data_IF_641793705898
#
_entry.id   IF_641793705898
#
_cell.length_a   1.000
_cell.length_b   1.000
_cell.length_c   1.000
_cell.angle_alpha   90.00
_cell.angle_beta   90.00
_cell.angle_gamma   90.00
#
_symmetry.space_group_name_H-M   'P 1'
#
loop_
_entity.id
_entity.type
_entity.pdbx_description
1 polymer ?
#
# COMPACT_ATOMS: atom_id res chain seq x y z
N UNK A 1 -3.27 60.55 -46.49
CA UNK A 1 -2.76 59.72 -45.08
C UNK A 1 -2.11 58.51 -45.84
N UNK A 2 -1.17 58.72 -46.26
CA UNK A 2 0.67 57.74 -45.45
C UNK A 2 0.61 56.80 -45.90
N UNK A 3 1.24 56.30 -46.98
CA UNK A 3 2.79 55.66 -47.09
C UNK A 3 2.44 54.03 -47.09
N UNK A 4 2.29 53.40 -48.54
CA UNK A 4 3.67 52.64 -49.24
C UNK A 4 4.91 51.62 -48.30
N UNK A 5 5.19 50.91 -49.25
CA UNK A 5 5.12 49.64 -48.61
C UNK A 5 7.11 49.33 -48.96
N UNK A 6 7.67 48.06 -47.93
CA UNK A 6 8.45 47.67 -48.66
C UNK A 6 8.78 46.01 -47.88
N UNK A 7 8.92 44.88 -49.02
CA UNK A 7 9.95 44.37 -49.59
C UNK A 7 10.91 43.41 -49.10
N UNK A 8 11.01 42.58 -48.85
CA UNK A 8 12.32 41.23 -48.25
C UNK A 8 11.68 40.18 -47.86
N UNK A 9 12.03 39.07 -47.95
CA UNK A 9 12.56 38.17 -48.90
C UNK A 9 14.04 37.16 -47.79
N UNK A 10 13.80 35.98 -47.92
CA UNK A 10 14.67 34.87 -47.80
C UNK A 10 15.18 34.48 -46.70
N UNK A 11 15.39 32.65 -46.75
CA UNK A 11 16.50 31.76 -45.97
C UNK A 11 16.69 31.67 -44.70
N UNK A 12 16.21 30.24 -44.97
CA UNK A 12 15.60 30.14 -43.24
C UNK A 12 18.32 29.03 -42.46
N UNK A 13 17.79 28.98 -41.49
CA UNK A 13 18.90 28.05 -41.34
C UNK A 13 18.11 26.92 -40.16
N UNK A 14 18.36 25.90 -40.21
CA UNK A 14 17.83 24.85 -39.42
C UNK A 14 18.15 24.62 -38.12
N UNK A 15 17.27 24.61 -37.53
CA UNK A 15 16.91 23.73 -35.98
C UNK A 15 16.40 22.80 -35.39
N UNK A 16 17.40 21.72 -35.16
CA UNK A 16 17.17 20.76 -34.70
C UNK A 16 16.20 20.48 -33.21
N UNK A 17 15.40 19.05 -33.34
CA UNK A 17 14.30 19.53 -32.85
C UNK A 17 15.81 18.76 -31.27
N UNK A 18 16.07 19.78 -30.50
CA UNK A 18 16.60 18.88 -29.54
C UNK A 18 15.41 18.16 -28.77
N UNK A 19 16.49 16.76 -28.91
CA UNK A 19 16.02 15.84 -27.65
C UNK A 19 15.78 16.44 -26.11
N UNK A 20 14.78 16.87 -25.59
CA UNK A 20 14.38 16.70 -24.52
C UNK A 20 14.45 15.44 -23.63
N UNK A 21 15.43 14.88 -23.42
CA UNK A 21 15.52 13.81 -22.20
C UNK A 21 15.06 14.68 -20.89
N UNK A 22 14.04 15.23 -20.69
CA UNK A 22 13.29 15.27 -19.68
C UNK A 22 12.86 14.15 -18.87
N UNK A 23 14.33 14.17 -18.13
CA UNK A 23 14.09 12.40 -17.15
C UNK A 23 13.26 13.42 -16.13
N UNK A 24 12.15 12.73 -16.15
CA UNK A 24 11.14 12.80 -14.98
C UNK A 24 11.61 11.97 -14.07
N UNK A 25 12.15 12.39 -12.99
CA UNK A 25 12.37 11.46 -12.28
C UNK A 25 11.08 11.26 -11.42
N UNK A 26 10.77 9.84 -12.14
CA UNK A 26 9.43 9.32 -11.28
C UNK A 26 9.25 9.44 -9.94
N UNK A 27 8.79 9.94 -8.90
CA UNK A 27 8.62 10.03 -7.58
C UNK A 27 9.54 8.58 -6.99
N UNK A 28 10.16 8.48 -6.35
CA UNK A 28 10.91 7.15 -5.70
C UNK A 28 9.48 6.43 -5.39
N UNK A 29 9.06 5.28 -5.64
CA UNK A 29 8.21 4.57 -4.95
C UNK A 29 7.81 4.82 -3.42
N UNK A 30 6.86 5.95 -3.32
CA UNK A 30 6.17 6.13 -2.00
C UNK A 30 6.73 5.11 -0.88
N UNK A 31 6.13 4.89 0.28
CA UNK A 31 6.18 4.23 1.26
C UNK A 31 5.35 4.64 2.18
N UNK A 32 4.27 3.73 2.54
CA UNK A 32 2.86 4.18 3.33
C UNK A 32 3.71 3.73 4.52
N UNK A 33 4.05 5.03 5.27
CA UNK A 33 4.82 5.24 6.89
C UNK A 33 3.92 5.53 8.00
N UNK A 34 3.65 4.33 8.95
CA UNK A 34 2.84 4.24 10.17
C UNK A 34 4.01 4.35 11.54
N UNK A 35 3.65 5.05 11.87
CA UNK A 35 3.94 5.20 13.96
C UNK A 35 3.54 3.96 14.04
N UNK A 36 4.34 3.03 14.87
CA UNK A 36 3.14 2.42 16.13
C UNK A 36 3.11 3.16 17.42
N UNK A 37 2.33 3.22 17.70
CA UNK A 37 1.62 3.82 19.51
C UNK A 37 1.39 3.03 20.09
N UNK A 38 1.04 1.55 20.28
CA UNK A 38 0.69 0.79 20.86
C UNK A 38 0.81 -0.04 20.23
N UNK A 39 1.02 -1.56 20.68
CA UNK A 39 1.22 -2.75 20.85
C UNK A 39 0.78 -4.11 21.51
N UNK A 40 -0.54 -3.43 22.09
CA UNK A 40 -1.68 -4.48 22.56
C UNK A 40 -2.99 -4.38 22.50
N UNK A 41 -3.68 -5.34 22.51
CA UNK A 41 -5.11 -5.79 22.53
C UNK A 41 -5.86 -4.52 23.40
N UNK A 42 -5.30 -4.31 24.50
CA UNK A 42 -6.11 -3.54 25.45
C UNK A 42 -6.53 -1.97 25.33
N UNK A 43 -5.39 -1.59 24.20
CA UNK A 43 -5.47 -0.26 23.24
C UNK A 43 -6.49 -0.47 22.23
N UNK A 44 -7.11 -1.10 21.76
CA UNK A 44 -8.07 -1.52 20.53
C UNK A 44 -9.02 -1.12 21.26
N UNK A 45 -10.17 -0.38 20.27
CA UNK A 45 -11.41 -0.07 20.53
C UNK A 45 -12.52 -1.19 20.79
N UNK A 46 -13.18 -1.10 21.68
CA UNK A 46 -14.03 -2.75 21.98
C UNK A 46 -14.77 -3.42 20.76
N UNK A 47 -14.84 -2.13 19.91
CA UNK A 47 -15.82 -2.03 18.75
C UNK A 47 -15.30 -2.27 17.46
N UNK A 48 -14.25 -2.25 17.29
CA UNK A 48 -13.23 -2.42 16.66
C UNK A 48 -11.64 -3.40 16.77
N UNK A 49 -12.11 -4.14 17.61
CA UNK A 49 -11.47 -5.36 17.82
C UNK A 49 -11.77 -6.51 17.28
N UNK A 50 -10.19 -6.87 16.46
CA UNK A 50 -10.42 -7.89 15.95
C UNK A 50 -10.88 -9.01 16.50
N UNK A 51 -11.90 -10.40 15.50
CA UNK A 51 -11.99 -11.64 16.66
C UNK A 51 -11.31 -12.41 17.46
N UNK A 52 -10.98 -12.87 18.35
CA UNK A 52 -10.32 -13.52 19.33
C UNK A 52 -9.25 -12.62 19.73
N UNK A 53 -9.02 -11.12 19.26
CA UNK A 53 -8.31 -10.86 20.34
C UNK A 53 -8.50 -10.02 21.54
N UNK A 54 -8.00 -10.44 22.85
CA UNK A 54 -8.46 -9.54 23.98
C UNK A 54 -7.56 -8.59 24.67
N UNK A 55 -7.77 -8.06 25.52
CA UNK A 55 -6.90 -7.21 26.55
C UNK A 55 -5.10 -7.78 26.43
N UNK A 56 -5.07 -8.92 26.74
CA UNK A 56 -3.93 -9.66 26.89
C UNK A 56 -3.08 -9.63 25.51
N UNK A 57 -3.55 -9.69 24.21
CA UNK A 57 -3.55 -10.07 23.21
C UNK A 57 -1.93 -9.27 23.17
N UNK A 58 -0.77 -9.08 22.33
CA UNK A 58 0.47 -9.12 21.97
C UNK A 58 0.76 -9.07 20.80
N UNK A 59 0.83 -7.33 19.86
CA UNK A 59 1.46 -7.91 18.69
C UNK A 59 2.92 -7.85 18.27
N UNK A 60 3.50 -7.95 17.38
CA UNK A 60 5.62 -7.82 17.36
C UNK A 60 5.48 -6.40 16.94
N UNK A 61 5.05 -5.59 17.03
CA UNK A 61 5.29 -4.30 17.06
C UNK A 61 5.90 -3.51 17.82
N UNK A 62 6.33 -2.03 17.94
CA UNK A 62 7.69 -1.71 19.17
C UNK A 62 6.79 0.09 19.23
N UNK A 63 5.89 0.18 19.98
CA UNK A 63 5.67 1.79 19.94
C UNK A 63 6.37 2.55 20.19
N UNK A 64 6.49 3.69 19.28
CA UNK A 64 7.62 5.20 18.75
C UNK A 64 8.11 4.46 17.34
N UNK A 65 8.30 3.19 16.98
CA UNK A 65 8.91 2.58 15.76
C UNK A 65 7.93 2.82 14.61
N UNK A 66 8.74 3.54 13.55
CA UNK A 66 7.88 3.39 12.26
C UNK A 66 8.14 1.97 11.34
N UNK A 67 6.95 2.04 11.02
CA UNK A 67 6.82 0.85 9.75
C UNK A 67 6.35 1.24 8.53
N UNK A 68 6.91 0.35 7.43
CA UNK A 68 6.54 0.79 5.88
C UNK A 68 5.39 -0.56 5.94
N UNK A 69 4.13 0.03 5.60
CA UNK A 69 2.68 -1.06 5.16
C UNK A 69 3.25 -0.71 3.72
N UNK A 70 2.77 -2.73 3.48
CA UNK A 70 3.10 -3.05 2.07
C UNK A 70 1.27 -3.30 1.43
N UNK A 71 0.56 -2.76 2.45
CA UNK A 71 -0.78 -3.75 2.35
C UNK A 71 -1.75 -3.09 3.70
N UNK A 72 -3.06 -2.68 3.07
CA UNK A 72 -4.60 -2.73 3.78
C UNK A 72 -5.22 -3.67 3.73
N UNK A 73 -6.06 -3.99 4.67
CA UNK A 73 -7.16 -4.94 4.71
C UNK A 73 -8.24 -4.31 5.48
N UNK A 74 -9.52 -4.06 4.80
CA UNK A 74 -10.61 -3.48 5.26
C UNK A 74 -11.65 -4.83 5.87
N UNK A 75 -11.75 -5.20 7.07
CA UNK A 75 -12.45 -6.13 7.63
C UNK A 75 -14.09 -5.43 7.94
N UNK A 76 -14.72 -6.14 8.32
CA UNK A 76 -15.82 -5.88 8.65
C UNK A 76 -16.34 -5.27 9.74
N UNK A 77 -15.12 -5.58 11.33
CA UNK A 77 -14.92 -4.82 11.93
C UNK A 77 -13.67 -3.68 12.24
N UNK A 78 -12.88 -3.86 11.94
CA UNK A 78 -11.45 -3.32 11.58
C UNK A 78 -10.61 -3.21 10.07
N UNK A 79 -9.58 -2.31 10.51
CA UNK A 79 -8.76 -2.22 9.77
C UNK A 79 -7.37 -2.86 10.32
N UNK A 80 -6.72 -3.24 9.35
CA UNK A 80 -5.41 -4.01 9.37
C UNK A 80 -4.83 -3.71 8.23
N UNK A 81 -3.29 -3.11 9.19
CA UNK A 81 -1.97 -3.07 7.65
C UNK A 81 -1.25 -4.30 7.83
N UNK A 82 -0.63 -4.55 7.23
CA UNK A 82 0.41 -5.26 6.53
C UNK A 82 1.73 -5.26 6.96
N UNK A 83 2.26 -5.46 7.20
CA UNK A 83 3.48 -4.71 7.55
C UNK A 83 4.60 -5.82 8.03
N UNK A 84 6.26 -5.53 7.89
CA UNK A 84 7.05 -6.25 8.40
C UNK A 84 6.79 -6.10 10.01
N UNK A 85 7.00 -7.34 10.54
CA UNK A 85 6.93 -6.83 11.76
C UNK A 85 8.86 -6.91 12.68
N UNK A 86 8.70 -6.67 14.52
CA UNK A 86 10.16 -6.87 14.85
C UNK A 86 10.92 -8.20 14.93
N UNK A 87 10.47 -9.36 14.80
CA UNK A 87 10.66 -10.44 14.11
C UNK A 87 11.06 -10.45 12.82
N UNK A 88 10.48 -9.68 11.81
CA UNK A 88 11.11 -9.67 10.24
C UNK A 88 9.82 -10.04 9.62
N UNK A 89 9.04 -11.24 10.02
CA UNK A 89 8.04 -11.64 9.33
C UNK A 89 6.80 -10.80 8.84
N UNK A 90 5.70 -10.93 7.70
CA UNK A 90 4.66 -10.19 7.90
C UNK A 90 3.45 -10.74 8.60
N UNK A 91 3.15 -9.41 9.42
CA UNK A 91 2.26 -9.41 10.28
C UNK A 91 1.29 -8.35 9.74
N UNK A 92 -0.17 -9.08 9.72
CA UNK A 92 -1.85 -8.20 9.91
C UNK A 92 -1.13 -7.63 11.19
N UNK A 93 -1.51 -6.38 11.34
CA UNK A 93 -1.75 -5.45 13.03
C UNK A 93 -2.74 -4.02 12.75
N UNK A 94 -4.06 -4.63 13.80
CA UNK A 94 -4.63 -3.52 13.32
C UNK A 94 -4.78 -2.00 13.46
N UNK A 95 -5.06 -1.26 12.59
CA UNK A 95 -4.71 0.26 12.27
C UNK A 95 -4.73 1.30 13.26
N UNK A 96 -5.94 0.85 14.25
CA UNK A 96 -5.58 1.54 15.19
C UNK A 96 -4.48 1.56 16.06
N UNK A 97 -3.56 1.07 16.31
CA UNK A 97 -1.89 0.72 16.96
C UNK A 97 -1.35 1.73 16.21
N UNK A 98 -1.69 2.12 15.21
CA UNK A 98 -0.63 3.35 14.44
C UNK A 98 -1.38 4.74 14.04
N UNK A 99 -0.20 5.41 14.27
CA UNK A 99 -0.96 7.16 13.65
C UNK A 99 0.30 6.94 12.20
N UNK A 100 -0.55 8.01 11.15
CA UNK A 100 -0.20 8.06 9.96
C UNK A 100 0.82 8.93 10.20
N UNK A 101 1.86 9.19 9.60
CA UNK A 101 3.48 9.66 9.32
C UNK A 101 3.32 10.57 8.21
N UNK A 102 3.09 9.71 7.42
CA UNK A 102 3.07 10.71 5.49
C UNK A 102 2.27 9.82 4.30
N UNK A 103 1.52 10.71 3.84
CA UNK A 103 0.66 10.29 3.18
C UNK A 103 0.93 10.31 1.34
N UNK A 104 1.54 9.42 1.04
CA UNK A 104 1.14 8.86 -0.59
C UNK A 104 1.27 7.28 -0.23
N UNK A 105 0.02 6.89 -1.21
CA UNK A 105 -0.44 5.48 -1.28
C UNK A 105 0.54 5.04 -2.37
N UNK A 106 1.63 4.12 -1.90
CA UNK A 106 2.92 3.45 -3.14
C UNK A 106 2.35 3.35 -4.45
N UNK A 107 3.33 4.20 -5.68
CA UNK A 107 3.23 3.52 -7.07
C UNK A 107 3.04 2.16 -7.52
N UNK A 108 2.04 1.49 -7.70
CA UNK A 108 1.72 -0.08 -8.27
C UNK A 108 0.91 -0.81 -6.83
N UNK A 109 0.37 0.24 -5.70
CA UNK A 109 -0.69 -0.42 -5.36
C UNK A 109 -2.13 -0.97 -5.90
N UNK A 110 -2.28 -1.86 -5.93
CA UNK A 110 -3.85 -2.39 -6.33
C UNK A 110 -5.34 -1.86 -5.79
N UNK A 111 -6.49 -2.33 -6.27
CA UNK A 111 -7.13 -2.03 -5.41
C UNK A 111 -8.28 -3.15 -5.43
N UNK A 112 -8.84 -3.95 -4.33
CA UNK A 112 -9.87 -4.65 -4.89
C UNK A 112 -11.38 -4.35 -3.77
N UNK A 113 -12.74 -4.27 -4.28
CA UNK A 113 -13.69 -4.47 -3.07
C UNK A 113 -13.64 -5.77 -3.13
N UNK A 114 -14.38 -6.63 -1.99
CA UNK A 114 -15.17 -7.74 -2.38
C UNK A 114 -16.31 -7.61 -1.99
N UNK A 115 -17.13 -6.66 -2.75
CA UNK A 115 -18.19 -6.29 -3.48
C UNK A 115 -19.24 -7.35 -3.86
N UNK A 116 -19.10 -8.45 -3.27
CA UNK A 116 -19.95 -9.61 -3.55
C UNK A 116 -19.90 -10.29 -5.49
N UNK A 117 -18.73 -10.06 -6.08
CA UNK A 117 -18.93 -10.24 -7.29
C UNK A 117 -18.07 -11.67 -7.67
N UNK A 118 -17.56 -12.23 -6.41
CA UNK A 118 -16.94 -13.79 -6.09
C UNK A 118 -17.98 -14.61 -5.32
N UNK A 119 -19.08 -14.68 -5.55
CA UNK A 119 -20.11 -15.64 -4.85
C UNK A 119 -19.31 -16.87 -5.26
N UNK A 120 -18.47 -17.35 -5.28
CA UNK A 120 -17.50 -18.51 -6.02
C UNK A 120 -16.35 -19.16 -5.25
N UNK A 121 -15.46 -18.44 -4.90
CA UNK A 121 -13.99 -18.93 -4.37
C UNK A 121 -13.46 -18.15 -3.39
N UNK A 122 -13.94 -17.35 -2.39
CA UNK A 122 -13.41 -17.35 -1.35
C UNK A 122 -13.93 -17.01 0.20
N UNK A 123 -13.71 -18.58 0.68
CA UNK A 123 -13.78 -18.83 2.48
C UNK A 123 -12.57 -18.50 2.52
N UNK A 124 -12.41 -17.23 2.99
CA UNK A 124 -11.86 -16.74 3.84
C UNK A 124 -12.38 -16.79 5.61
N UNK A 125 -11.40 -17.27 6.19
CA UNK A 125 -12.21 -17.94 7.52
C UNK A 125 -12.41 -16.40 8.55
N UNK A 126 -13.96 -16.52 9.05
CA UNK A 126 -13.97 -15.55 10.30
C UNK A 126 -14.78 -14.53 10.28
N UNK A 127 -13.99 -13.40 9.30
CA UNK A 127 -14.28 -12.03 8.83
C UNK A 127 -14.50 -11.81 7.06
N UNK A 128 -15.58 -11.28 6.62
CA UNK A 128 -15.72 -11.42 5.30
C UNK A 128 -14.39 -9.46 5.04
N UNK A 129 -13.54 -10.45 4.58
CA UNK A 129 -12.90 -8.69 4.16
C UNK A 129 -13.69 -7.84 2.85
N UNK A 130 -13.85 -6.91 3.18
CA UNK A 130 -14.73 -6.01 2.55
C UNK A 130 -14.05 -5.43 1.18
N UNK A 131 -12.52 -5.26 1.39
CA UNK A 131 -11.63 -4.28 0.69
C UNK A 131 -10.30 -4.88 0.82
N UNK A 132 -8.99 -4.92 -0.10
CA UNK A 132 -7.85 -5.01 0.03
C UNK A 132 -7.08 -3.94 -1.12
N UNK A 133 -6.15 -3.18 -0.27
CA UNK A 133 -5.34 -2.17 -0.97
C UNK A 133 -3.81 -2.61 -0.85
N UNK A 134 -2.73 -2.79 -2.03
CA UNK A 134 -1.54 -2.97 -1.23
C UNK A 134 -0.78 -3.58 -2.73
N UNK A 135 0.17 -4.57 -2.61
CA UNK A 135 1.12 -4.75 -3.79
C UNK A 135 0.04 -6.15 -4.60
N UNK A 136 0.49 -5.92 -6.12
CA UNK A 136 -0.42 -6.85 -6.82
C UNK A 136 -0.97 -7.91 -6.35
N UNK A 137 0.03 -9.22 -6.00
CA UNK A 137 0.22 -10.21 -5.27
C UNK A 137 -1.28 -10.41 -3.97
N UNK A 138 -1.16 -9.31 -3.33
CA UNK A 138 -1.84 -9.70 -1.64
C UNK A 138 -3.68 -9.25 -2.55
N UNK A 139 -3.75 -8.33 -3.41
CA UNK A 139 -5.23 -8.19 -3.96
C UNK A 139 -5.66 -9.45 -4.84
N UNK A 140 -4.90 -9.56 -6.12
CA UNK A 140 -5.66 -10.53 -7.13
C UNK A 140 -4.90 -11.82 -7.20
N UNK A 141 -4.63 -12.42 -6.13
CA UNK A 141 -3.83 -13.87 -5.95
C UNK A 141 -4.94 -14.39 -4.66
N UNK A 142 -6.17 -15.16 -5.18
CA UNK A 142 -6.80 -15.73 -4.26
C UNK A 142 -6.54 -16.67 -2.90
N UNK A 143 -6.39 -16.32 -1.64
CA UNK A 143 -6.12 -16.64 -0.55
C UNK A 143 -4.65 -16.33 -0.34
N UNK A 144 -4.06 -14.99 -1.27
CA UNK A 144 -2.31 -14.54 -0.52
C UNK A 144 -2.00 -14.36 1.05
N UNK A 145 -3.57 -13.55 1.29
CA UNK A 145 -3.47 -13.39 2.61
C UNK A 145 -3.90 -14.36 3.93
N UNK A 146 -4.09 -15.53 3.51
CA UNK A 146 -4.43 -17.04 4.42
C UNK A 146 -2.69 -17.34 4.14
N UNK A 147 -2.74 -17.42 2.84
CA UNK A 147 -1.07 -18.04 2.69
C UNK A 147 0.13 -17.65 3.68
N UNK A 148 0.11 -16.03 3.58
CA UNK A 148 1.06 -15.25 4.72
C UNK A 148 0.83 -15.79 5.79
N UNK A 149 -0.53 -15.92 6.17
CA UNK A 149 -0.40 -16.28 7.94
C UNK A 149 0.05 -17.65 7.76
N UNK A 150 -0.10 -18.28 7.06
CA UNK A 150 0.53 -19.89 6.97
C UNK A 150 1.90 -19.76 7.27
N UNK A 151 2.81 -18.85 6.87
CA UNK A 151 3.96 -18.59 6.85
C UNK A 151 4.62 -19.53 5.13
N UNK A 152 3.44 -19.28 4.22
CA UNK A 152 3.75 -20.01 3.10
C UNK A 152 5.20 -19.17 2.49
N UNK A 153 6.14 -20.15 1.89
CA UNK A 153 7.07 -19.63 1.22
C UNK A 153 7.21 -18.72 0.04
N UNK A 154 6.22 -19.03 -0.64
CA UNK A 154 6.15 -18.15 -1.97
C UNK A 154 5.51 -16.94 -1.58
N UNK A 155 4.44 -16.90 -0.65
CA UNK A 155 3.70 -16.07 0.20
C UNK A 155 4.45 -15.02 0.87
N UNK A 156 5.27 -15.38 1.46
CA UNK A 156 6.31 -14.55 2.30
C UNK A 156 7.42 -14.25 1.41
N UNK A 157 7.90 -14.76 0.08
CA UNK A 157 9.10 -14.00 -1.27
C UNK A 157 7.85 -12.93 -1.35
N UNK A 158 6.95 -13.14 -1.83
CA UNK A 158 6.32 -12.07 -3.05
C UNK A 158 5.99 -10.55 -1.99
N UNK A 159 5.73 -10.92 -0.16
CA UNK A 159 5.90 -10.10 0.74
C UNK A 159 7.15 -9.18 0.89
N UNK A 160 8.51 -10.11 0.47
CA UNK A 160 9.47 -9.25 0.73
C UNK A 160 10.01 -8.28 -0.42
N UNK A 161 9.83 -9.53 -1.55
CA UNK A 161 10.07 -8.28 -2.77
C UNK A 161 8.87 -7.10 -2.78
N UNK A 162 7.94 -7.72 -2.17
CA UNK A 162 7.33 -5.46 -2.24
C UNK A 162 7.88 -5.04 -1.16
N UNK A 163 8.28 -5.24 0.00
CA UNK A 163 8.85 -4.56 1.25
C UNK A 163 10.40 -4.13 0.61
N UNK A 164 10.57 -4.25 -0.45
CA UNK A 164 11.94 -3.68 -1.42
C UNK A 164 13.03 -4.09 -0.39
N UNK A 165 13.19 -5.54 -0.22
CA UNK A 165 14.52 -6.57 0.42
C UNK A 165 15.58 -7.01 -0.65
#
# INVERSE_FOLDING_TARGET
MDHVPLVGAAAGHGLTPGVGTGGGRVPGAGVLRLRCVAARGVFLPPARRPRGTTDASAYAVTPGRAYGAVGVLALADHLSVLVRDDWGGPAFVPAELFAGVAAAVPAGWAFALDSGARAGRRTLWGEPVVAVWGYPALVEEDGHAAALLAGDARAVALFDEACGA
#
